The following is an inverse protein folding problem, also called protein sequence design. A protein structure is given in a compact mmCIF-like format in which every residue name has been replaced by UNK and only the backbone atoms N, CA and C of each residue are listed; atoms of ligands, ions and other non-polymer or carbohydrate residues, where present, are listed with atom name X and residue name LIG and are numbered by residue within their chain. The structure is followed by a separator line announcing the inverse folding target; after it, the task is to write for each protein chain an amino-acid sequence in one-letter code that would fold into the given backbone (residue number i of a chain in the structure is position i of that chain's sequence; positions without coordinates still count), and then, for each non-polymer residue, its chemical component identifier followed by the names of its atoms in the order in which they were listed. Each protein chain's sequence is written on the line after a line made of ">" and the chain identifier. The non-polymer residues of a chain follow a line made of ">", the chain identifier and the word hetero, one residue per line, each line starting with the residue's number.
data_IF_182619086516
#
_entry.id   IF_182619086516
#
_cell.length_a   1.000
_cell.length_b   1.000
_cell.length_c   1.000
_cell.angle_alpha   90.00
_cell.angle_beta   90.00
_cell.angle_gamma   90.00
#
_symmetry.space_group_name_H-M   'P 1'
#
loop_
_entity.id
_entity.type
_entity.pdbx_description
1 polymer ?
#
# COMPACT_ATOMS: atom_id res chain seq x y z
N UNK A 1 2.33 -30.28 28.76
CA UNK A 1 2.31 -31.38 27.68
C UNK A 1 2.64 -30.33 26.73
N UNK A 2 1.99 -29.55 26.50
CA UNK A 2 2.41 -28.58 25.57
C UNK A 2 2.91 -27.45 24.92
N UNK A 3 4.25 -27.72 25.96
CA UNK A 3 5.70 -27.09 25.84
C UNK A 3 6.49 -28.07 25.12
N UNK A 4 6.51 -29.15 25.36
CA UNK A 4 7.28 -30.33 24.45
C UNK A 4 7.27 -30.41 23.09
N UNK A 5 6.06 -30.24 22.78
CA UNK A 5 5.66 -30.58 21.17
C UNK A 5 5.93 -29.05 20.09
N UNK A 6 5.81 -27.79 21.18
CA UNK A 6 6.41 -26.77 20.38
C UNK A 6 8.21 -26.99 20.36
N UNK A 7 8.49 -27.29 21.03
CA UNK A 7 9.98 -27.11 21.15
C UNK A 7 10.57 -28.57 19.99
N UNK A 8 10.05 -29.55 20.18
CA UNK A 8 9.93 -30.50 19.28
C UNK A 8 9.57 -30.40 17.44
N UNK A 9 8.94 -29.73 17.43
CA UNK A 9 8.70 -29.24 15.82
C UNK A 9 9.79 -28.18 15.89
N UNK A 10 10.43 -27.21 16.21
CA UNK A 10 10.96 -25.90 16.42
C UNK A 10 12.69 -26.71 15.89
N UNK A 11 12.95 -27.90 16.64
CA UNK A 11 14.26 -28.42 16.82
C UNK A 11 14.23 -29.74 15.51
N UNK A 12 12.81 -30.15 15.14
CA UNK A 12 13.43 -30.77 14.02
C UNK A 12 13.21 -30.36 12.95
N UNK A 13 12.48 -28.91 12.94
CA UNK A 13 12.01 -28.29 11.89
C UNK A 13 13.37 -27.45 10.67
N UNK A 14 14.60 -27.05 12.23
CA UNK A 14 15.62 -26.28 11.97
C UNK A 14 16.75 -27.51 11.78
N UNK A 15 16.98 -28.49 12.05
CA UNK A 15 17.78 -29.97 11.72
C UNK A 15 17.45 -30.26 10.64
N UNK A 16 15.92 -30.24 9.42
CA UNK A 16 15.82 -30.58 8.37
C UNK A 16 16.46 -29.40 7.84
N UNK A 17 16.58 -28.25 8.21
CA UNK A 17 17.35 -27.24 7.38
C UNK A 17 18.98 -27.01 7.34
N UNK A 18 19.22 -27.96 8.45
CA UNK A 18 20.85 -28.15 8.39
C UNK A 18 20.99 -29.27 7.56
N UNK A 19 20.24 -30.30 7.89
CA UNK A 19 20.98 -31.68 6.77
C UNK A 19 20.34 -31.73 5.52
N UNK A 20 19.81 -30.95 5.00
CA UNK A 20 19.64 -30.72 3.46
C UNK A 20 21.30 -31.21 2.78
N UNK A 21 21.50 -32.42 2.66
CA UNK A 21 22.36 -32.92 1.62
C UNK A 21 22.28 -32.50 0.10
N UNK A 22 22.59 -31.22 -0.70
CA UNK A 22 22.38 -30.93 -1.96
C UNK A 22 22.84 -31.90 -2.99
N UNK A 23 22.77 -32.45 -3.90
CA UNK A 23 22.52 -33.21 -5.00
C UNK A 23 22.23 -32.91 -6.52
N UNK A 24 22.49 -33.16 -7.11
CA UNK A 24 22.61 -33.25 -8.72
C UNK A 24 20.65 -33.15 -8.87
N UNK A 25 20.00 -34.05 -8.23
CA UNK A 25 18.60 -34.25 -8.13
C UNK A 25 17.68 -32.94 -7.35
N UNK A 26 18.54 -32.64 -5.85
CA UNK A 26 17.59 -31.54 -4.95
C UNK A 26 18.95 -30.33 -5.27
N UNK A 27 19.11 -29.30 -6.37
CA UNK A 27 20.24 -28.19 -6.48
C UNK A 27 19.35 -27.44 -5.32
N UNK A 28 20.65 -26.43 -5.02
CA UNK A 28 20.05 -25.05 -3.90
C UNK A 28 19.11 -24.49 -4.81
N UNK A 29 18.34 -23.50 -4.43
CA UNK A 29 17.50 -22.95 -4.72
C UNK A 29 18.55 -21.56 -5.60
N UNK A 30 19.34 -21.51 -4.82
CA UNK A 30 20.21 -20.14 -5.90
C UNK A 30 21.44 -20.57 -6.65
N UNK A 31 21.55 -20.06 -7.39
CA UNK A 31 22.69 -20.88 -8.33
C UNK A 31 23.68 -20.06 -8.34
N UNK A 32 24.42 -20.78 -7.13
CA UNK A 32 25.67 -20.87 -7.00
C UNK A 32 27.05 -20.78 -7.79
N UNK A 33 27.69 -20.03 -7.86
CA UNK A 33 28.28 -19.08 -7.20
C UNK A 33 27.82 -17.69 -7.24
N UNK A 34 27.02 -17.53 -8.00
CA UNK A 34 26.58 -16.22 -9.03
C UNK A 34 25.48 -15.40 -7.91
N UNK A 35 24.79 -16.20 -7.19
CA UNK A 35 23.90 -16.14 -6.04
C UNK A 35 24.78 -16.16 -4.06
N UNK A 36 25.92 -16.27 -4.56
CA UNK A 36 26.68 -16.19 -3.00
C UNK A 36 26.40 -15.58 -1.86
N UNK A 37 25.82 -13.96 -1.99
CA UNK A 37 25.33 -13.37 -1.61
C UNK A 37 23.57 -13.50 -0.57
N UNK A 38 23.59 -14.42 -1.17
CA UNK A 38 21.53 -14.51 -1.18
C UNK A 38 21.44 -15.48 -0.01
N UNK A 39 20.59 -14.96 0.66
CA UNK A 39 19.85 -16.15 2.07
C UNK A 39 18.55 -16.27 1.47
N UNK A 40 17.70 -17.45 0.99
CA UNK A 40 16.33 -17.61 0.64
C UNK A 40 15.48 -18.69 1.51
N UNK A 41 14.45 -18.58 1.78
CA UNK A 41 13.85 -19.93 2.17
C UNK A 41 12.21 -19.93 0.59
N UNK A 42 12.09 -20.92 0.02
CA UNK A 42 11.49 -20.88 -0.65
C UNK A 42 10.76 -22.15 -1.24
N UNK A 43 9.63 -22.00 -1.20
CA UNK A 43 8.76 -23.40 -0.73
C UNK A 43 8.31 -23.46 -1.94
N UNK A 44 7.42 -24.41 -2.48
CA UNK A 44 7.50 -25.75 -3.49
C UNK A 44 6.06 -25.31 -3.35
N UNK A 45 4.66 -25.03 -4.59
CA UNK A 45 3.68 -25.03 -5.04
C UNK A 45 3.19 -26.86 -4.54
N UNK A 46 2.72 -27.59 -4.02
CA UNK A 46 2.35 -28.89 -3.96
C UNK A 46 1.14 -29.10 -4.96
N UNK A 47 1.69 -30.15 -5.79
CA UNK A 47 1.09 -30.60 -6.70
C UNK A 47 0.42 -29.97 -7.88
N UNK A 48 1.89 -28.56 -7.89
CA UNK A 48 1.08 -27.69 -8.78
C UNK A 48 2.35 -27.00 -8.78
N UNK A 49 2.55 -25.76 -10.05
CA UNK A 49 3.52 -24.90 -10.49
C UNK A 49 3.56 -23.55 -9.52
N UNK A 50 4.63 -22.97 -9.46
CA UNK A 50 4.77 -21.92 -8.51
C UNK A 50 5.62 -22.14 -6.86
N UNK A 51 5.53 -20.73 -6.51
CA UNK A 51 6.55 -20.92 -5.30
C UNK A 51 6.18 -19.62 -4.18
N UNK A 52 6.54 -19.92 -2.90
CA UNK A 52 6.56 -18.90 -2.00
C UNK A 52 7.99 -18.82 -1.65
N UNK A 53 8.54 -17.58 -1.70
CA UNK A 53 9.73 -16.92 -1.64
C UNK A 53 10.20 -15.92 -0.55
N UNK A 54 10.96 -15.40 0.85
CA UNK A 54 11.29 -14.77 1.54
C UNK A 54 13.11 -15.15 0.92
N UNK A 55 13.70 -14.01 0.73
CA UNK A 55 14.71 -13.82 0.12
C UNK A 55 15.47 -12.79 0.94
N UNK A 56 16.72 -12.41 1.25
CA UNK A 56 17.52 -11.56 1.53
C UNK A 56 19.06 -11.47 0.94
N UNK A 57 19.16 -10.46 0.34
CA UNK A 57 20.31 -9.73 -0.35
C UNK A 57 21.46 -9.33 0.35
N UNK A 58 22.70 -9.49 0.61
CA UNK A 58 23.87 -9.01 1.38
C UNK A 58 24.58 -8.24 0.92
N UNK A 59 24.42 -8.22 -0.77
CA UNK A 59 25.62 -8.04 -1.55
C UNK A 59 25.45 -6.54 -1.29
N UNK A 60 27.41 -5.26 -1.09
CA UNK A 60 27.29 -4.28 -0.54
C UNK A 60 26.61 -3.27 -1.25
N UNK A 61 25.26 -2.08 -1.17
CA UNK A 61 25.01 -1.20 -1.83
C UNK A 61 23.75 -1.15 -2.98
N UNK A 62 23.58 -3.04 -2.78
CA UNK A 62 22.65 -3.78 -3.43
C UNK A 62 21.79 -4.45 -2.56
N UNK A 63 21.46 -3.97 -1.00
CA UNK A 63 20.75 -4.90 -0.19
C UNK A 63 19.20 -4.71 -0.71
N UNK A 64 18.35 -6.15 -0.27
CA UNK A 64 16.78 -6.38 -0.56
C UNK A 64 16.62 -7.16 0.02
N UNK A 65 15.39 -7.09 0.86
CA UNK A 65 14.20 -8.10 1.15
C UNK A 65 13.42 -8.59 0.09
N UNK A 66 13.02 -9.24 -0.15
CA UNK A 66 12.18 -9.84 -1.46
C UNK A 66 11.03 -10.67 -0.79
N UNK A 67 9.72 -10.02 -0.82
CA UNK A 67 8.76 -11.48 -0.20
C UNK A 67 7.68 -11.99 -1.55
N UNK A 68 7.46 -13.04 -1.70
CA UNK A 68 6.57 -13.28 -2.98
C UNK A 68 5.52 -14.14 -2.30
N UNK A 69 4.56 -13.85 -2.63
CA UNK A 69 3.06 -14.90 -2.23
C UNK A 69 2.73 -15.59 -3.60
N UNK A 70 2.39 -16.47 -3.70
CA UNK A 70 1.82 -17.28 -4.70
C UNK A 70 0.84 -16.98 -5.37
N UNK A 71 -0.30 -16.43 -3.92
CA UNK A 71 -1.84 -16.70 -4.27
C UNK A 71 -1.92 -15.51 -2.86
N UNK A 72 -1.65 -15.95 -2.03
CA UNK A 72 -2.50 -14.85 -1.13
C UNK A 72 -1.66 -14.26 0.03
N UNK A 73 -1.17 -13.47 0.14
CA UNK A 73 -0.73 -13.00 1.54
C UNK A 73 -1.48 -12.02 2.82
N UNK A 74 -2.05 -12.98 3.30
CA UNK A 74 -2.65 -12.23 5.07
C UNK A 74 -1.58 -11.76 5.84
N UNK A 75 -1.49 -10.61 6.61
CA UNK A 75 -0.78 -10.15 7.76
C UNK A 75 -1.83 -9.72 8.55
N UNK A 76 -2.25 -10.53 9.92
CA UNK A 76 -2.88 -10.12 11.01
C UNK A 76 -1.67 -9.59 12.25
N UNK A 77 -2.27 -8.12 12.34
CA UNK A 77 -1.06 -7.52 13.53
C UNK A 77 -1.62 -7.46 14.61
N UNK A 78 -2.08 -7.81 15.74
CA UNK A 78 -2.55 -7.61 17.05
C UNK A 78 -2.60 -6.21 17.84
N UNK A 79 -1.55 -5.63 17.83
CA UNK A 79 -0.97 -4.41 18.13
C UNK A 79 -1.05 -3.71 16.85
N UNK A 80 0.51 -2.80 16.84
CA UNK A 80 1.39 -1.80 16.29
C UNK A 80 2.03 -2.01 14.79
N UNK A 81 1.82 -1.73 13.95
CA UNK A 81 2.37 -1.67 12.20
C UNK A 81 3.28 -0.26 12.14
N UNK A 82 4.55 0.08 12.03
CA UNK A 82 5.17 1.17 11.69
C UNK A 82 6.11 0.73 10.61
N UNK A 83 5.82 1.89 9.84
CA UNK A 83 7.03 2.14 8.24
C UNK A 83 7.51 3.07 8.63
N UNK A 84 8.86 3.28 8.18
CA UNK A 84 9.95 4.03 7.71
C UNK A 84 10.63 3.98 6.90
N UNK A 85 10.41 4.69 5.91
CA UNK A 85 10.80 4.45 4.01
C UNK A 85 11.69 5.76 4.24
N UNK A 86 12.83 6.04 3.94
CA UNK A 86 13.68 6.80 3.94
C UNK A 86 13.52 7.61 2.48
N UNK A 87 13.31 6.30 1.25
CA UNK A 87 13.18 7.13 -0.23
C UNK A 87 11.88 7.08 -0.71
N UNK A 88 11.36 5.92 -1.82
CA UNK A 88 10.12 6.15 -1.83
C UNK A 88 9.26 4.75 -1.44
N UNK A 89 8.02 5.06 -1.55
CA UNK A 89 6.79 3.86 -1.54
C UNK A 89 6.30 3.79 -2.41
N UNK A 90 6.29 3.14 -3.52
CA UNK A 90 5.54 3.01 -4.77
C UNK A 90 4.46 1.36 -4.70
N UNK A 91 3.23 1.13 -4.75
CA UNK A 91 2.14 0.28 -4.95
C UNK A 91 1.42 0.34 -6.00
N UNK A 92 0.71 -0.65 -6.11
CA UNK A 92 0.12 -1.11 -7.30
C UNK A 92 -0.71 -2.10 -7.32
N UNK A 93 -1.96 -1.46 -7.27
CA UNK A 93 -2.92 -2.52 -7.17
C UNK A 93 -4.20 -2.74 -8.33
N UNK A 94 -4.11 -3.83 -9.03
CA UNK A 94 -4.39 -4.16 -10.61
C UNK A 94 -5.84 -4.26 -10.29
N UNK A 95 -6.51 -4.44 -9.07
CA UNK A 95 -7.95 -4.76 -8.58
C UNK A 95 -8.42 -3.51 -7.85
N UNK A 96 -9.40 -4.38 -6.67
CA UNK A 96 -10.09 -3.07 -5.87
C UNK A 96 -9.11 -2.86 -4.20
N UNK A 97 -9.12 -1.72 -4.19
CA UNK A 97 -8.50 -1.73 -2.39
C UNK A 97 -9.76 -1.23 -1.77
N UNK A 98 -9.84 -1.78 -0.63
CA UNK A 98 -10.69 -1.56 0.60
C UNK A 98 -9.96 -0.96 1.51
N UNK A 99 -9.84 0.27 2.49
CA UNK A 99 -9.48 0.44 3.74
C UNK A 99 -10.72 1.15 5.09
N UNK A 100 -10.51 0.35 5.53
CA UNK A 100 -11.50 0.89 7.17
C UNK A 100 -10.44 1.68 8.19
N UNK A 101 -10.86 2.81 8.79
CA UNK A 101 -10.08 3.57 9.85
C UNK A 101 -11.27 3.98 10.64
N UNK A 102 -11.26 3.45 11.93
CA UNK A 102 -12.27 3.59 12.75
C UNK A 102 -12.52 4.86 13.53
N UNK A 103 -10.74 4.95 13.50
CA UNK A 103 -10.42 6.28 14.09
C UNK A 103 -10.03 7.47 13.39
N UNK A 104 -8.74 8.35 13.16
CA UNK A 104 -8.38 9.29 12.58
C UNK A 104 -7.36 8.66 11.51
N UNK A 105 -7.56 9.52 10.61
CA UNK A 105 -6.55 9.26 9.41
C UNK A 105 -5.92 10.68 8.87
N UNK A 106 -4.64 10.73 9.65
CA UNK A 106 -4.32 12.12 9.22
C UNK A 106 -3.14 11.89 8.10
N UNK A 107 -3.30 13.03 7.47
CA UNK A 107 -2.12 12.81 5.86
C UNK A 107 -1.77 14.23 5.66
N UNK A 108 -0.36 14.28 5.83
CA UNK A 108 0.15 15.10 5.14
C UNK A 108 1.10 15.06 4.07
N UNK A 109 1.22 15.92 3.04
CA UNK A 109 1.87 15.95 1.77
C UNK A 109 2.74 17.31 1.90
N UNK A 110 4.28 17.31 2.23
CA UNK A 110 5.13 18.05 1.83
C UNK A 110 5.26 19.22 0.46
N UNK A 111 5.63 18.13 -0.95
CA UNK A 111 5.27 18.26 -1.90
C UNK A 111 3.62 18.82 -2.58
N UNK A 112 3.67 17.74 -3.72
CA UNK A 112 2.32 17.95 -4.55
C UNK A 112 1.56 16.57 -4.34
N UNK A 113 -0.13 16.81 -4.46
CA UNK A 113 -0.46 15.74 -4.61
C UNK A 113 -1.28 16.06 -5.53
N UNK A 114 -0.93 14.67 -6.23
CA UNK A 114 -2.52 13.96 -7.36
C UNK A 114 -2.86 13.16 -7.72
N UNK A 115 -4.59 13.44 -7.89
CA UNK A 115 -5.10 12.31 -7.95
C UNK A 115 -6.29 12.23 -9.41
N UNK A 116 -6.37 11.68 -9.97
CA UNK A 116 -6.89 10.81 -10.90
C UNK A 116 -8.10 9.83 -10.51
N UNK A 117 -9.32 10.19 -10.85
CA UNK A 117 -10.36 9.41 -10.72
C UNK A 117 -11.06 8.79 -12.45
N UNK A 118 -10.63 8.19 -12.92
CA UNK A 118 -11.95 7.84 -14.18
C UNK A 118 -13.17 7.52 -13.82
N UNK A 119 -13.49 7.28 -12.77
CA UNK A 119 -15.07 7.25 -12.25
C UNK A 119 -15.52 8.28 -11.69
N UNK A 120 -16.34 7.34 -11.01
CA UNK A 120 -17.40 8.66 -9.67
C UNK A 120 -16.41 8.72 -8.69
N UNK A 121 -16.13 9.97 -8.16
CA UNK A 121 -16.35 9.88 -6.27
C UNK A 121 -16.57 10.31 -5.71
N UNK A 122 -17.35 9.88 -4.67
CA UNK A 122 -18.66 10.33 -3.77
C UNK A 122 -17.64 10.62 -1.73
N UNK A 123 -17.88 11.51 -1.44
CA UNK A 123 -17.81 11.94 -0.35
C UNK A 123 -18.62 12.19 0.45
N UNK A 124 -18.99 11.72 1.71
CA UNK A 124 -20.43 12.05 2.80
C UNK A 124 -19.67 12.66 3.93
N UNK A 125 -19.94 13.28 4.30
CA UNK A 125 -18.66 13.80 5.54
C UNK A 125 -20.53 14.63 6.52
N UNK A 126 -20.58 13.54 7.69
CA UNK A 126 -22.01 14.29 8.94
C UNK A 126 -21.48 15.19 9.14
N UNK A 127 -20.01 15.32 9.78
CA UNK A 127 -19.49 16.58 10.08
C UNK A 127 -19.51 17.99 9.35
N UNK A 128 -18.27 18.21 9.34
CA UNK A 128 -18.09 19.76 8.66
C UNK A 128 -16.53 19.26 7.77
N UNK A 129 -16.77 19.74 6.51
CA UNK A 129 -16.17 19.95 5.60
C UNK A 129 -15.42 21.64 5.86
N UNK A 130 -14.01 21.66 6.01
CA UNK A 130 -13.11 22.86 5.69
C UNK A 130 -11.99 22.62 4.32
N UNK A 131 -12.17 23.77 3.57
CA UNK A 131 -11.25 23.42 2.19
C UNK A 131 -10.95 24.91 2.28
N UNK A 132 -9.78 25.00 2.58
CA UNK A 132 -8.77 26.16 2.17
C UNK A 132 -7.34 25.96 0.87
N UNK A 133 -7.13 27.47 0.33
CA UNK A 133 -6.52 27.22 -1.21
C UNK A 133 -5.92 28.02 -0.77
N UNK A 134 -4.36 28.35 -0.75
CA UNK A 134 -3.37 29.37 -1.08
C UNK A 134 -3.78 30.73 -2.18
N UNK A 135 -4.04 29.64 -3.16
CA UNK A 135 -3.79 30.42 -4.06
C UNK A 135 -5.42 30.48 -5.54
N UNK A 136 -5.66 29.23 -5.89
CA UNK A 136 -6.95 29.10 -6.30
C UNK A 136 -7.57 28.19 -6.18
N UNK A 137 -9.02 28.54 -5.84
CA UNK A 137 -9.81 26.89 -5.49
C UNK A 137 -10.67 26.79 -7.40
N UNK A 138 -10.34 26.39 -8.48
CA UNK A 138 -11.07 25.72 -9.21
C UNK A 138 -11.97 24.74 -9.41
N UNK A 139 -13.36 24.75 -9.82
CA UNK A 139 -13.97 23.70 -9.93
C UNK A 139 -14.72 23.47 -11.17
N UNK A 140 -14.44 22.63 -11.97
CA UNK A 140 -15.50 22.81 -12.92
C UNK A 140 -16.28 21.50 -13.47
N UNK A 141 -17.79 21.72 -13.76
CA UNK A 141 -18.64 20.28 -13.56
C UNK A 141 -19.17 20.13 -15.05
N UNK A 142 -19.10 19.54 -15.79
CA UNK A 142 -19.77 19.09 -17.29
C UNK A 142 -21.76 19.58 -17.74
N UNK A 143 -22.01 19.44 -16.48
CA UNK A 143 -23.27 19.58 -16.65
C UNK A 143 -23.78 20.26 -15.43
N UNK A 144 -23.90 19.81 -14.00
CA UNK A 144 -24.59 20.74 -12.71
C UNK A 144 -23.24 20.88 -11.75
N UNK A 145 -23.61 21.97 -11.55
CA UNK A 145 -22.36 22.49 -9.71
C UNK A 145 -24.27 22.64 -8.94
N UNK A 146 -24.62 21.93 -8.28
CA UNK A 146 -25.35 22.13 -7.19
C UNK A 146 -24.86 22.46 -5.89
N UNK A 147 -25.71 23.32 -5.37
CA UNK A 147 -24.90 23.84 -3.63
C UNK A 147 -26.03 24.37 -3.04
N UNK A 148 -26.82 23.38 -2.18
CA UNK A 148 -27.57 23.51 -1.22
C UNK A 148 -27.32 23.54 0.20
N UNK A 149 -27.85 24.68 0.53
CA UNK A 149 -27.38 24.46 2.47
C UNK A 149 -29.37 24.74 2.64
N UNK A 150 -29.16 24.22 4.00
CA UNK A 150 -30.42 24.22 4.90
C UNK A 150 -30.66 25.23 5.77
N UNK A 151 -29.57 26.04 5.56
CA UNK A 151 -29.65 27.54 6.38
C UNK A 151 -29.09 28.66 5.31
N UNK A 152 -28.18 29.41 5.40
CA UNK A 152 -27.39 30.52 4.26
C UNK A 152 -26.22 29.63 3.97
N UNK A 153 -26.07 30.66 2.78
CA UNK A 153 -24.82 30.02 1.68
C UNK A 153 -24.06 31.91 2.02
N UNK A 154 -23.36 31.69 1.98
CA UNK A 154 -22.25 33.15 1.71
C UNK A 154 -21.04 33.24 0.90
N UNK A 155 -21.07 34.37 -0.34
CA UNK A 155 -20.18 34.57 -1.16
C UNK A 155 -19.56 35.83 -0.68
N UNK A 156 -18.20 35.95 -0.22
CA UNK A 156 -17.18 37.23 0.31
C UNK A 156 -16.48 36.99 -0.76
N UNK A 157 -16.21 38.20 -0.99
CA UNK A 157 -15.13 38.78 -1.72
C UNK A 157 -14.88 40.14 -1.40
N UNK A 158 -13.31 40.06 -1.31
CA UNK A 158 -12.48 41.76 -0.98
C UNK A 158 -12.60 42.89 -1.79
N UNK A 159 -12.82 41.84 -3.63
CA UNK A 159 -12.74 43.30 -4.63
C UNK A 159 -13.86 43.02 -5.54
N UNK A 160 -14.15 41.51 -5.56
CA UNK A 160 -15.60 41.44 -6.90
C UNK A 160 -16.27 39.90 -6.82
N UNK A 161 -17.14 39.98 -6.80
CA UNK A 161 -17.52 38.41 -7.38
C UNK A 161 -18.32 38.59 -8.63
N UNK A 162 -17.50 37.88 -9.34
CA UNK A 162 -18.67 38.03 -10.99
C UNK A 162 -19.17 36.89 -11.28
N UNK A 163 -20.41 36.73 -12.29
CA UNK A 163 -21.19 35.45 -12.43
C UNK A 163 -21.34 35.60 -14.37
N UNK A 164 -20.68 34.88 -14.69
CA UNK A 164 -20.76 34.70 -15.95
C UNK A 164 -21.89 33.49 -16.61
N UNK A 165 -22.74 34.34 -17.52
CA UNK A 165 -23.38 33.46 -18.22
C UNK A 165 -23.25 33.41 -19.45
N UNK A 166 -22.86 32.42 -20.17
CA UNK A 166 -22.89 32.98 -21.51
C UNK A 166 -21.54 34.05 -21.85
N UNK A 167 -22.03 34.69 -23.00
CA UNK A 167 -21.17 35.77 -22.81
C UNK A 167 -21.43 37.17 -22.70
N UNK A 168 -22.70 37.10 -20.93
CA UNK A 168 -23.09 37.90 -19.90
C UNK A 168 -22.25 37.98 -19.04
N UNK A 169 -22.09 39.02 -17.90
CA UNK A 169 -21.67 39.22 -16.79
C UNK A 169 -22.66 40.09 -15.99
N UNK A 170 -22.60 39.41 -14.44
CA UNK A 170 -23.43 40.13 -12.95
C UNK A 170 -22.43 40.20 -12.18
#
# INVERSE_FOLDING_TARGET
>A
MLYNILERIISEGIESMANNKWSKLNRPPLDLPAEKTRTTFKTRTHKGDGFNELRFEDAKDQEEIYLHGQRDLTAHIQHDTYWHIKHDHKQRIDNNRYSEIRADDHRKIAGSGKYSTDGDVSHRITGSQHLQTGEALVAESGQETHLKSGGKIVLEAASEITLKIGGHFI
#
